data_IF_914310656076
#
_entry.id   IF_914310656076
#
_cell.length_a   1.000
_cell.length_b   1.000
_cell.length_c   1.000
_cell.angle_alpha   90.00
_cell.angle_beta   90.00
_cell.angle_gamma   90.00
#
_symmetry.space_group_name_H-M   'P 1'
#
loop_
_entity.id
_entity.type
_entity.pdbx_description
1 polymer ?
#
# COMPACT_ATOMS: atom_id res chain seq x y z
N UNK A 1 -52.74 -7.82 -18.52
CA UNK A 1 -51.64 -8.70 -17.53
C UNK A 1 -50.29 -7.89 -18.15
N UNK A 2 -49.90 -6.63 -17.18
CA UNK A 2 -48.62 -5.87 -17.57
C UNK A 2 -47.75 -7.15 -16.84
N UNK A 3 -47.09 -7.64 -18.15
CA UNK A 3 -45.55 -8.16 -17.47
C UNK A 3 -44.58 -6.95 -17.15
N UNK A 4 -44.94 -6.30 -15.91
CA UNK A 4 -43.59 -5.53 -15.23
C UNK A 4 -42.45 -6.72 -15.32
N UNK A 5 -41.78 -7.02 -16.31
CA UNK A 5 -40.00 -7.32 -16.72
C UNK A 5 -40.22 -8.00 -14.79
N UNK A 6 -39.90 -8.94 -14.96
CA UNK A 6 -39.01 -9.57 -14.17
C UNK A 6 -37.47 -9.68 -14.85
N UNK A 7 -36.58 -8.86 -13.75
CA UNK A 7 -35.07 -8.59 -13.98
C UNK A 7 -34.41 -9.88 -14.16
N UNK A 8 -33.67 -10.63 -14.73
CA UNK A 8 -32.99 -11.20 -15.22
C UNK A 8 -31.68 -11.06 -14.13
N UNK A 9 -31.24 -12.35 -13.62
CA UNK A 9 -30.22 -12.29 -12.83
C UNK A 9 -28.68 -11.99 -13.87
N UNK A 10 -28.60 -11.81 -14.93
CA UNK A 10 -27.86 -10.48 -15.37
C UNK A 10 -28.16 -8.99 -15.17
N UNK A 11 -29.49 -8.50 -14.84
CA UNK A 11 -29.70 -7.39 -14.69
C UNK A 11 -29.76 -6.82 -13.44
N UNK A 12 -29.95 -7.87 -12.82
CA UNK A 12 -29.55 -7.51 -11.14
C UNK A 12 -27.76 -7.90 -11.24
N UNK A 13 -27.14 -8.54 -11.52
CA UNK A 13 -25.69 -8.69 -11.98
C UNK A 13 -25.05 -7.03 -12.00
N UNK A 14 -25.71 -6.38 -13.20
CA UNK A 14 -25.60 -5.19 -13.66
C UNK A 14 -25.89 -3.90 -12.61
N UNK A 15 -27.09 -4.47 -12.19
CA UNK A 15 -27.25 -3.27 -11.26
C UNK A 15 -26.20 -2.96 -9.75
N UNK A 16 -26.15 -4.47 -9.35
CA UNK A 16 -24.95 -4.91 -8.16
C UNK A 16 -23.75 -4.23 -8.34
N UNK A 17 -22.90 -4.25 -9.70
CA UNK A 17 -21.62 -3.86 -9.95
C UNK A 17 -22.14 -2.37 -10.09
N UNK A 18 -22.83 -1.55 -11.20
CA UNK A 18 -22.90 -0.57 -10.61
C UNK A 18 -23.22 0.28 -9.05
N UNK A 19 -24.15 -0.36 -8.25
CA UNK A 19 -23.55 0.33 -7.01
C UNK A 19 -22.44 0.24 -6.05
N UNK A 20 -21.90 -0.92 -6.57
CA UNK A 20 -20.32 -1.39 -5.53
C UNK A 20 -19.74 0.09 -6.34
N UNK A 21 -19.60 0.18 -7.67
CA UNK A 21 -18.60 1.36 -8.18
C UNK A 21 -18.77 2.74 -7.37
N UNK A 22 -20.09 2.51 -7.07
CA UNK A 22 -20.40 3.58 -6.29
C UNK A 22 -20.33 4.22 -4.86
N UNK A 23 -19.91 2.77 -4.17
CA UNK A 23 -19.39 2.53 -2.84
C UNK A 23 -20.72 2.38 -2.49
N UNK A 24 -22.18 1.85 -2.76
CA UNK A 24 -23.31 2.02 -2.29
C UNK A 24 -23.56 0.96 -1.69
N UNK A 25 -22.37 0.02 -0.95
CA UNK A 25 -22.54 -1.48 -0.37
C UNK A 25 -23.54 -1.64 0.09
N UNK A 26 -24.61 -1.16 0.70
CA UNK A 26 -25.63 -1.38 1.34
C UNK A 26 -26.93 -1.71 0.67
N UNK A 27 -26.91 -0.58 -0.49
CA UNK A 27 -27.89 -0.84 -1.47
C UNK A 27 -27.47 -2.32 -2.15
N UNK A 28 -26.21 -2.60 -2.43
CA UNK A 28 -25.61 -3.11 -3.26
C UNK A 28 -25.99 -4.64 -2.43
N UNK A 29 -25.93 -4.97 -1.18
CA UNK A 29 -26.55 -5.89 -0.41
C UNK A 29 -27.82 -6.17 -0.12
N UNK A 30 -28.47 -5.74 -0.41
CA UNK A 30 -30.13 -5.55 -0.59
C UNK A 30 -30.94 -6.07 -2.06
N UNK A 31 -30.39 -5.33 -2.95
CA UNK A 31 -30.09 -5.78 -4.15
C UNK A 31 -29.50 -7.30 -4.49
N UNK A 32 -28.48 -7.80 -3.78
CA UNK A 32 -28.20 -9.07 -3.69
C UNK A 32 -29.15 -9.94 -2.84
N UNK A 33 -29.80 -9.46 -2.03
CA UNK A 33 -30.56 -10.35 -1.26
C UNK A 33 -31.90 -10.91 -2.10
N UNK A 34 -32.28 -9.93 -2.78
CA UNK A 34 -33.30 -10.07 -3.83
C UNK A 34 -33.22 -10.82 -4.84
N UNK A 35 -31.88 -10.43 -5.60
CA UNK A 35 -31.85 -11.46 -6.87
C UNK A 35 -31.43 -13.04 -6.31
N UNK A 36 -30.35 -13.27 -5.31
CA UNK A 36 -30.10 -14.29 -4.56
C UNK A 36 -31.40 -15.41 -4.29
N UNK A 37 -32.27 -14.77 -3.87
CA UNK A 37 -33.60 -15.07 -3.38
C UNK A 37 -34.51 -15.68 -4.32
N UNK A 38 -34.06 -15.25 -5.85
CA UNK A 38 -34.91 -15.82 -7.07
C UNK A 38 -33.55 -16.64 -7.87
N UNK A 39 -32.41 -16.38 -7.65
CA UNK A 39 -31.37 -16.85 -8.56
C UNK A 39 -30.35 -17.24 -7.90
N UNK A 40 -30.56 -18.30 -6.54
CA UNK A 40 -29.46 -18.91 -5.73
C UNK A 40 -28.69 -19.53 -6.61
N UNK A 41 -28.21 -19.50 -7.60
CA UNK A 41 -27.37 -20.43 -7.90
C UNK A 41 -26.78 -19.55 -8.86
N UNK A 42 -27.03 -18.56 -9.73
CA UNK A 42 -25.97 -18.17 -9.85
C UNK A 42 -24.77 -17.27 -9.84
N UNK A 43 -24.21 -18.40 -10.69
CA UNK A 43 -22.54 -17.77 -10.48
C UNK A 43 -22.23 -16.39 -10.51
N UNK A 44 -22.67 -15.30 -11.28
CA UNK A 44 -22.26 -14.08 -11.39
C UNK A 44 -22.68 -13.08 -10.18
N UNK A 45 -23.71 -13.69 -9.81
CA UNK A 45 -25.04 -12.99 -8.45
C UNK A 45 -23.97 -13.33 -7.28
N UNK A 46 -23.84 -14.77 -7.43
CA UNK A 46 -22.66 -15.51 -5.80
C UNK A 46 -20.86 -14.62 -6.04
N UNK A 47 -20.56 -14.49 -7.36
CA UNK A 47 -19.06 -13.53 -7.40
C UNK A 47 -19.55 -12.34 -6.49
N UNK A 48 -20.79 -11.65 -7.03
CA UNK A 48 -21.39 -10.05 -6.57
C UNK A 48 -21.34 -9.98 -5.19
N UNK A 49 -21.53 -11.09 -4.15
CA UNK A 49 -21.78 -11.66 -2.93
C UNK A 49 -20.25 -11.47 -2.42
N UNK A 50 -19.43 -12.29 -2.92
CA UNK A 50 -18.55 -12.33 -2.26
C UNK A 50 -17.28 -11.69 -2.96
N UNK A 51 -17.63 -10.60 -3.82
CA UNK A 51 -17.04 -9.36 -4.07
C UNK A 51 -17.20 -8.25 -2.59
N UNK A 52 -18.67 -8.33 -2.74
CA UNK A 52 -19.30 -7.57 -1.83
C UNK A 52 -18.65 -7.44 0.13
N UNK A 53 -18.75 -8.49 0.41
CA UNK A 53 -17.87 -9.37 1.32
C UNK A 53 -16.81 -8.90 1.53
N UNK A 54 -15.87 -9.03 0.50
CA UNK A 54 -13.96 -8.35 0.86
C UNK A 54 -14.44 -7.14 0.92
N UNK A 55 -14.80 -6.36 -0.16
CA UNK A 55 -14.97 -4.65 -0.48
C UNK A 55 -15.44 -4.40 1.45
N UNK A 56 -16.50 -5.03 1.68
CA UNK A 56 -16.67 -4.59 3.32
C UNK A 56 -15.69 -5.06 4.33
N UNK A 57 -14.33 -5.73 3.62
CA UNK A 57 -13.73 -6.26 5.12
C UNK A 57 -14.14 -7.85 5.60
N UNK A 58 -15.31 -8.70 4.91
CA UNK A 58 -15.27 -9.79 5.40
C UNK A 58 -14.44 -11.04 4.30
N UNK A 59 -13.39 -10.54 4.70
CA UNK A 59 -12.43 -11.79 4.22
C UNK A 59 -12.65 -12.93 3.80
N UNK A 60 -12.79 -13.91 4.91
CA UNK A 60 -13.10 -15.12 5.30
C UNK A 60 -14.66 -15.63 4.56
N UNK A 61 -15.50 -14.62 4.67
CA UNK A 61 -16.92 -14.54 3.95
C UNK A 61 -16.66 -14.56 2.41
N UNK A 62 -16.34 -13.74 2.36
CA UNK A 62 -15.70 -13.32 0.49
C UNK A 62 -15.04 -14.87 0.28
N UNK A 63 -13.85 -15.41 0.92
CA UNK A 63 -13.06 -16.67 0.46
C UNK A 63 -13.95 -17.84 0.39
N UNK A 64 -15.13 -18.20 1.25
CA UNK A 64 -16.03 -19.41 1.04
C UNK A 64 -16.68 -18.75 -0.17
N UNK A 65 -17.44 -17.77 -0.17
CA UNK A 65 -18.43 -17.43 -1.27
C UNK A 65 -17.65 -17.71 -2.71
N UNK A 66 -16.49 -16.73 -2.67
CA UNK A 66 -15.44 -17.56 -3.96
C UNK A 66 -15.42 -19.17 -4.35
N UNK A 67 -14.66 -19.50 -3.46
CA UNK A 67 -15.01 -21.33 -3.76
C UNK A 67 -16.00 -21.76 -3.87
N UNK A 68 -17.09 -21.24 -3.13
CA UNK A 68 -18.29 -22.24 -3.84
C UNK A 68 -18.60 -21.54 -5.34
N UNK A 69 -18.44 -20.38 -5.50
CA UNK A 69 -18.78 -20.23 -6.91
C UNK A 69 -17.46 -21.31 -8.16
N UNK A 70 -16.71 -20.73 -7.63
CA UNK A 70 -15.54 -21.91 -8.35
C UNK A 70 -15.90 -23.75 -8.85
N UNK A 71 -16.14 -23.89 -7.03
CA UNK A 71 -17.18 -25.69 -7.06
C UNK A 71 -18.27 -25.73 -8.30
N UNK A 72 -19.01 -24.62 -8.51
CA UNK A 72 -20.32 -24.52 -9.91
C UNK A 72 -18.79 -24.36 -11.38
N UNK A 73 -18.59 -23.51 -11.43
CA UNK A 73 -17.87 -23.18 -12.31
C UNK A 73 -16.21 -22.80 -12.25
N UNK A 74 -15.71 -23.58 -11.92
CA UNK A 74 -14.12 -23.75 -11.83
C UNK A 74 -13.17 -22.98 -13.12
N UNK A 75 -14.11 -22.21 -14.04
CA UNK A 75 -13.39 -21.09 -14.92
C UNK A 75 -13.43 -19.77 -14.94
N UNK A 76 -14.16 -19.74 -13.49
CA UNK A 76 -15.21 -18.27 -13.23
C UNK A 76 -13.70 -17.30 -13.09
N UNK A 77 -13.55 -16.56 -14.27
CA UNK A 77 -12.06 -15.40 -14.72
C UNK A 77 -12.46 -15.08 -12.99
N UNK A 78 -13.01 -14.15 -13.01
CA UNK A 78 -13.16 -12.94 -11.99
C UNK A 78 -12.94 -13.66 -10.46
N UNK A 79 -13.82 -14.73 -10.21
CA UNK A 79 -13.92 -15.48 -8.91
C UNK A 79 -12.03 -15.49 -8.77
N UNK A 80 -11.65 -16.50 -9.21
CA UNK A 80 -10.32 -16.53 -9.31
C UNK A 80 -9.23 -15.61 -8.97
N UNK A 81 -9.44 -14.47 -9.68
CA UNK A 81 -8.43 -13.65 -9.97
C UNK A 81 -9.17 -12.99 -8.65
N UNK A 82 -10.50 -12.69 -7.81
CA UNK A 82 -10.59 -12.16 -6.74
C UNK A 82 -9.88 -13.32 -5.59
N UNK A 83 -10.23 -14.54 -5.45
CA UNK A 83 -9.75 -15.48 -4.59
C UNK A 83 -8.13 -15.01 -4.03
N UNK A 84 -7.49 -15.38 -5.89
CA UNK A 84 -5.93 -14.78 -5.28
C UNK A 84 -5.66 -13.54 -4.32
N UNK A 85 -6.42 -12.63 -4.80
CA UNK A 85 -6.05 -11.65 -3.74
C UNK A 85 -6.77 -11.60 -2.24
N UNK A 86 -7.68 -12.51 -1.79
CA UNK A 86 -7.99 -12.83 -0.45
C UNK A 86 -7.37 -13.53 0.15
N UNK A 87 -6.61 -14.52 -0.78
CA UNK A 87 -5.49 -15.63 0.07
C UNK A 87 -3.91 -14.75 0.18
N UNK A 88 -3.54 -13.54 -0.63
CA UNK A 88 -2.67 -12.52 -0.52
C UNK A 88 -3.02 -11.83 0.54
N UNK A 89 -4.15 -11.02 1.12
CA UNK A 89 -4.75 -10.31 1.88
C UNK A 89 -4.49 -11.31 3.70
N UNK A 90 -4.89 -12.56 3.38
CA UNK A 90 -4.72 -13.03 4.41
C UNK A 90 -3.92 -13.83 5.07
N UNK A 91 -2.86 -13.31 3.89
CA UNK A 91 -1.46 -13.85 4.70
C UNK A 91 -1.25 -15.54 3.82
N UNK A 92 -2.06 -16.14 3.01
CA UNK A 92 -2.09 -17.66 2.48
C UNK A 92 -0.95 -17.39 1.21
N UNK A 93 -0.20 -16.72 1.09
CA UNK A 93 0.90 -16.23 0.23
C UNK A 93 0.96 -18.06 -0.85
N UNK A 94 1.24 -18.89 -0.14
CA UNK A 94 0.93 -20.27 -1.00
C UNK A 94 0.58 -21.14 -1.80
N UNK A 95 -1.08 -20.48 -1.61
CA UNK A 95 -2.31 -20.74 -2.08
C UNK A 95 -2.48 -19.32 -3.30
N UNK A 96 -2.22 -18.18 -2.44
CA UNK A 96 -2.81 -16.91 -3.54
C UNK A 96 -1.37 -17.62 -4.91
N UNK A 97 -0.25 -17.98 -4.43
CA UNK A 97 0.70 -18.16 -5.79
C UNK A 97 0.31 -19.35 -6.89
N UNK A 98 -0.64 -20.60 -6.03
CA UNK A 98 -1.24 -21.36 -7.07
C UNK A 98 -1.93 -21.22 -8.05
N UNK A 99 -3.20 -20.06 -7.15
CA UNK A 99 -4.15 -20.10 -8.33
C UNK A 99 -3.94 -18.61 -9.33
N UNK A 100 -2.57 -17.98 -8.79
CA UNK A 100 -1.60 -17.32 -9.80
C UNK A 100 -1.21 -17.70 -11.10
N UNK A 101 -0.72 -19.11 -10.77
CA UNK A 101 0.07 -19.69 -11.69
C UNK A 101 -1.04 -20.27 -12.70
N UNK A 102 -2.29 -20.81 -12.03
CA UNK A 102 -2.99 -21.50 -12.72
C UNK A 102 -3.95 -20.49 -13.85
N UNK A 103 -4.02 -19.24 -13.18
CA UNK A 103 -4.42 -18.00 -14.08
C UNK A 103 -3.50 -17.49 -15.03
N UNK A 104 -2.63 -17.26 -14.86
CA UNK A 104 -1.13 -17.56 -15.74
C UNK A 104 -1.28 -18.65 -17.07
N UNK A 105 -1.21 -19.73 -16.50
CA UNK A 105 -1.74 -21.09 -17.09
C UNK A 105 -2.40 -20.92 -18.82
N UNK A 106 -3.88 -20.22 -17.93
CA UNK A 106 -5.09 -20.13 -18.97
C UNK A 106 -5.16 -18.80 -19.49
N UNK A 107 -4.57 -17.81 -19.01
CA UNK A 107 -4.76 -16.33 -19.58
C UNK A 107 -2.76 -16.21 -19.76
N UNK A 108 -1.83 -16.55 -20.45
CA UNK A 108 -0.66 -16.39 -20.60
C UNK A 108 -0.48 -14.75 -21.31
N UNK A 109 -1.21 -14.22 -21.72
CA UNK A 109 -1.49 -13.11 -22.95
C UNK A 109 -1.75 -11.71 -21.04
N UNK A 110 -2.30 -11.83 -20.11
CA UNK A 110 -2.78 -11.12 -18.92
C UNK A 110 -1.48 -10.85 -18.51
N UNK A 111 -1.18 -9.72 -19.17
CA UNK A 111 -0.72 -8.43 -18.40
C UNK A 111 -0.28 -8.36 -16.81
N UNK A 112 -1.82 -8.10 -16.66
CA UNK A 112 -2.29 -7.91 -15.15
C UNK A 112 -1.81 -9.36 -14.20
N UNK A 113 -2.18 -10.36 -14.61
CA UNK A 113 -1.76 -11.39 -13.53
C UNK A 113 -0.45 -11.80 -13.43
N UNK A 114 0.51 -11.01 -14.52
CA UNK A 114 1.97 -11.34 -14.29
C UNK A 114 2.60 -10.15 -13.42
N UNK A 115 1.80 -9.02 -13.33
CA UNK A 115 2.40 -7.74 -11.98
C UNK A 115 1.53 -9.14 -10.85
N UNK A 116 0.47 -9.12 -10.91
CA UNK A 116 0.12 -9.37 -9.60
C UNK A 116 0.75 -10.47 -9.06
N UNK A 117 1.45 -11.63 -9.67
CA UNK A 117 2.41 -12.26 -9.26
C UNK A 117 3.84 -11.53 -9.34
N UNK A 118 4.41 -10.91 -10.24
CA UNK A 118 5.46 -9.92 -9.56
C UNK A 118 5.40 -9.24 -8.45
N UNK A 119 3.90 -8.50 -7.64
CA UNK A 119 3.87 -7.91 -6.40
C UNK A 119 4.02 -9.46 -5.28
N UNK A 120 3.29 -10.53 -5.91
CA UNK A 120 3.59 -11.22 -4.37
C UNK A 120 5.01 -11.93 -4.37
N UNK A 121 5.87 -11.63 -5.49
CA UNK A 121 7.18 -12.25 -5.10
C UNK A 121 7.76 -11.01 -4.38
N UNK A 122 7.67 -10.01 -4.59
CA UNK A 122 8.39 -8.92 -3.68
C UNK A 122 7.78 -8.90 -2.26
N UNK A 123 6.65 -9.46 -2.05
CA UNK A 123 6.03 -9.41 -0.55
C UNK A 123 6.87 -10.81 -0.28
N UNK A 124 7.39 -12.05 -0.93
CA UNK A 124 8.06 -12.74 -0.40
C UNK A 124 9.96 -13.10 -0.59
N UNK A 125 10.26 -11.79 -0.99
CA UNK A 125 11.59 -11.72 -1.45
C UNK A 125 12.15 -12.21 -2.26
N UNK A 126 11.61 -12.82 -3.14
CA UNK A 126 12.02 -13.45 -4.64
C UNK A 126 12.26 -12.48 -5.62
N UNK A 127 13.24 -11.47 -5.13
CA UNK A 127 12.88 -9.81 -5.87
C UNK A 127 13.50 -10.09 -7.45
N UNK A 128 14.16 -10.84 -7.89
CA UNK A 128 14.65 -11.46 -9.21
C UNK A 128 13.63 -12.22 -9.81
N UNK A 129 12.75 -13.16 -9.60
CA UNK A 129 11.64 -13.25 -10.69
C UNK A 129 11.14 -12.44 -10.31
N UNK A 130 10.21 -11.70 -9.25
CA UNK A 130 9.77 -10.58 -9.31
C UNK A 130 9.87 -9.29 -10.24
N UNK A 131 11.18 -8.74 -10.54
CA UNK A 131 11.78 -8.03 -11.37
C UNK A 131 11.03 -8.70 -13.32
N UNK A 132 11.49 -9.96 -13.07
CA UNK A 132 11.34 -11.12 -14.08
C UNK A 132 9.74 -10.70 -15.35
N UNK A 133 9.01 -10.93 -13.96
CA UNK A 133 7.36 -11.04 -13.96
C UNK A 133 6.54 -9.38 -14.26
N UNK A 134 7.41 -8.34 -13.69
CA UNK A 134 6.91 -7.04 -13.63
C UNK A 134 7.18 -6.65 -14.84
N UNK A 135 8.66 -6.64 -15.74
CA UNK A 135 8.92 -6.72 -16.80
C UNK A 135 8.16 -7.21 -17.80
N UNK A 136 7.73 -8.70 -18.22
CA UNK A 136 6.96 -9.02 -18.97
C UNK A 136 5.27 -8.52 -18.83
N UNK A 137 4.84 -8.61 -17.24
CA UNK A 137 3.69 -7.59 -17.55
C UNK A 137 3.83 -6.57 -18.32
N UNK A 138 4.57 -5.30 -17.58
CA UNK A 138 4.58 -4.42 -18.65
C UNK A 138 4.93 -4.44 -20.62
N UNK A 139 5.88 -5.46 -20.32
CA UNK A 139 5.48 -6.02 -22.00
C UNK A 139 4.46 -6.04 -22.79
N UNK A 140 3.77 -6.93 -22.09
CA UNK A 140 2.15 -7.14 -22.42
C UNK A 140 1.04 -6.47 -22.22
N UNK A 141 1.23 -5.57 -20.95
CA UNK A 141 0.48 -4.59 -21.13
C UNK A 141 1.27 -3.12 -20.56
N UNK A 142 1.57 -2.51 -21.43
CA UNK A 142 2.13 -1.17 -21.32
C UNK A 142 1.86 -0.23 -20.43
N UNK A 143 0.23 -0.23 -20.41
CA UNK A 143 -0.79 0.92 -19.91
C UNK A 143 -1.03 0.39 -18.54
N UNK A 144 -0.97 -0.94 -18.29
CA UNK A 144 -1.38 -1.57 -16.86
C UNK A 144 -0.67 -0.90 -15.59
N UNK A 145 -1.79 -0.22 -15.05
CA UNK A 145 -1.00 0.48 -13.49
C UNK A 145 -0.45 -0.37 -12.46
N UNK A 146 -0.65 -1.83 -12.78
CA UNK A 146 0.07 -2.36 -11.33
C UNK A 146 1.84 -2.64 -11.77
N UNK A 147 1.22 -3.28 -13.31
CA UNK A 147 2.66 -3.65 -14.19
C UNK A 147 3.60 -2.41 -13.79
N UNK A 148 3.22 -0.82 -14.31
CA UNK A 148 3.95 -0.16 -14.01
C UNK A 148 4.77 0.37 -12.36
N UNK A 149 3.70 0.32 -11.41
CA UNK A 149 4.17 -0.04 -9.75
C UNK A 149 5.33 -1.41 -9.57
N UNK A 150 4.76 -2.36 -10.77
CA UNK A 150 5.51 -3.44 -9.98
C UNK A 150 7.31 -3.16 -10.84
N UNK A 151 7.52 -2.76 -11.88
CA UNK A 151 8.65 -2.07 -12.09
C UNK A 151 9.00 -1.21 -11.34
N UNK A 152 8.49 -0.37 -11.06
CA UNK A 152 9.20 0.67 -10.12
C UNK A 152 9.59 0.50 -9.04
N UNK A 153 8.52 -0.58 -8.28
CA UNK A 153 9.74 -1.25 -7.00
C UNK A 153 10.60 -1.77 -7.27
N UNK A 154 10.90 -2.66 -8.66
CA UNK A 154 12.43 -3.04 -9.33
C UNK A 154 13.22 -1.98 -9.46
N UNK A 155 12.78 -0.77 -9.64
CA UNK A 155 13.92 -0.10 -10.14
C UNK A 155 14.14 0.98 -8.93
N UNK A 156 13.30 1.09 -7.91
CA UNK A 156 13.42 1.70 -6.61
C UNK A 156 14.39 0.33 -5.79
N UNK A 157 14.21 -0.72 -5.54
CA UNK A 157 15.36 -1.82 -5.07
C UNK A 157 17.24 -1.70 -5.80
N UNK A 158 16.83 -1.32 -6.74
CA UNK A 158 18.09 -1.66 -7.55
C UNK A 158 18.48 0.32 -7.79
N UNK A 159 18.02 0.67 -6.86
CA UNK A 159 18.49 1.98 -7.32
C UNK A 159 18.58 2.77 -8.61
N UNK A 160 17.58 2.67 -9.36
CA UNK A 160 17.74 2.94 -10.67
C UNK A 160 17.29 4.35 -10.88
N UNK A 161 17.77 5.74 -10.43
CA UNK A 161 17.00 6.60 -10.42
C UNK A 161 16.14 7.36 -11.26
N UNK A 162 16.91 7.04 -13.08
CA UNK A 162 16.48 7.50 -13.85
C UNK A 162 14.74 7.00 -14.51
N UNK A 163 15.28 5.43 -14.67
CA UNK A 163 13.88 4.53 -14.73
C UNK A 163 12.62 4.79 -13.66
N UNK A 164 13.20 5.05 -12.65
CA UNK A 164 11.95 5.35 -11.53
C UNK A 164 11.46 6.32 -11.85
N UNK A 165 12.24 7.67 -12.05
CA UNK A 165 11.33 8.86 -12.31
C UNK A 165 10.74 8.57 -13.75
N UNK A 166 11.18 8.01 -14.71
CA UNK A 166 10.46 7.79 -15.84
C UNK A 166 8.85 6.99 -15.97
N UNK A 167 8.91 5.96 -14.76
CA UNK A 167 7.19 5.04 -14.39
C UNK A 167 6.68 6.00 -13.98
N UNK A 168 7.48 6.93 -12.72
CA UNK A 168 6.31 7.38 -11.95
C UNK A 168 5.88 8.86 -12.37
N UNK A 169 6.47 9.05 -13.94
CA UNK A 169 5.91 10.31 -14.60
C UNK A 169 5.10 9.37 -15.53
N UNK A 170 5.14 8.16 -16.27
CA UNK A 170 4.46 7.37 -16.98
C UNK A 170 2.89 7.11 -16.08
N UNK A 171 2.76 6.79 -14.42
CA UNK A 171 2.07 6.55 -13.80
C UNK A 171 1.13 7.86 -13.21
N UNK A 172 1.86 9.21 -13.17
CA UNK A 172 0.85 10.70 -12.78
C UNK A 172 0.60 10.93 -14.32
N UNK A 173 0.90 10.03 -15.64
CA UNK A 173 -0.12 10.72 -16.53
C UNK A 173 -0.95 10.02 -17.03
N UNK A 174 -1.15 8.81 -16.97
CA UNK A 174 -2.17 7.60 -17.28
C UNK A 174 -2.78 7.19 -16.28
N UNK A 175 -2.66 7.00 -15.28
CA UNK A 175 -3.33 6.75 -13.60
C UNK A 175 -3.65 8.08 -12.48
N UNK A 176 -3.83 9.22 -13.15
CA UNK A 176 -3.21 10.22 -12.17
C UNK A 176 -4.51 10.49 -10.68
N UNK A 177 -5.31 9.80 -10.88
CA UNK A 177 -6.41 9.64 -10.12
C UNK A 177 -6.08 8.38 -9.31
N UNK A 178 -5.16 7.36 -9.32
CA UNK A 178 -5.30 6.69 -8.67
C UNK A 178 -4.65 6.17 -7.73
N UNK A 179 -5.63 5.77 -6.21
CA UNK A 179 -4.68 5.59 -4.86
C UNK A 179 -2.85 4.60 -5.18
N UNK A 180 -2.72 4.18 -6.00
CA UNK A 180 -1.49 3.17 -6.12
C UNK A 180 -0.87 4.33 -7.07
N UNK A 181 -0.91 5.60 -7.78
CA UNK A 181 0.17 6.04 -8.33
C UNK A 181 0.55 7.09 -7.28
N UNK A 182 -0.56 7.67 -6.47
CA UNK A 182 -0.86 8.59 -5.22
C UNK A 182 0.18 7.82 -4.58
N UNK A 183 0.31 6.42 -3.99
CA UNK A 183 1.35 6.06 -2.86
C UNK A 183 2.82 5.80 -3.68
N UNK A 184 2.84 5.78 -5.04
CA UNK A 184 4.27 5.69 -5.33
C UNK A 184 5.32 7.13 -5.56
N UNK A 185 3.94 7.96 -6.02
CA UNK A 185 4.51 9.56 -5.50
C UNK A 185 4.70 9.64 -4.37
N UNK A 186 3.97 9.02 -3.01
CA UNK A 186 4.70 9.97 -1.75
C UNK A 186 6.15 8.88 -1.51
N UNK A 187 5.73 8.17 -1.95
CA UNK A 187 6.95 6.82 -1.64
C UNK A 187 8.45 7.55 -2.20
N UNK A 188 8.25 8.14 -3.70
CA UNK A 188 9.26 9.24 -4.27
C UNK A 188 9.64 10.47 -3.56
N UNK A 189 9.03 10.86 -2.93
CA UNK A 189 8.96 12.47 -2.25
C UNK A 189 9.57 12.34 -0.83
N UNK A 190 9.33 11.24 -0.02
CA UNK A 190 9.81 10.86 1.37
C UNK A 190 10.97 10.09 1.06
N UNK A 191 11.82 9.66 0.21
CA UNK A 191 13.06 9.37 -0.33
C UNK A 191 13.83 10.44 -0.62
N UNK A 192 13.21 11.43 -1.00
CA UNK A 192 13.99 12.78 -1.43
C UNK A 192 13.92 13.72 -0.18
N UNK A 193 13.32 13.32 0.88
CA UNK A 193 13.22 13.52 1.71
C UNK A 193 12.20 15.02 1.69
N UNK A 194 11.14 15.67 0.76
CA UNK A 194 10.21 16.00 0.75
C UNK A 194 8.67 15.75 1.54
N UNK A 195 8.72 15.78 2.86
CA UNK A 195 8.09 14.97 3.97
C UNK A 195 6.95 15.87 3.88
N UNK A 196 6.77 16.92 3.52
CA UNK A 196 5.72 18.39 3.73
C UNK A 196 4.70 18.51 2.42
N UNK A 197 5.29 17.84 1.27
CA UNK A 197 4.66 17.38 0.03
C UNK A 197 4.01 16.05 -0.04
N UNK A 198 4.90 14.90 0.78
CA UNK A 198 3.84 13.76 0.59
C UNK A 198 3.07 14.07 1.94
N UNK A 199 3.11 14.21 2.69
CA UNK A 199 2.12 14.55 3.72
C UNK A 199 0.60 15.14 3.17
N UNK A 200 0.97 16.37 2.40
CA UNK A 200 0.41 16.99 1.47
C UNK A 200 -1.26 16.10 0.84
N UNK A 201 -0.46 15.16 -0.43
CA UNK A 201 -0.91 14.32 -0.89
C UNK A 201 -1.47 12.99 0.01
N UNK A 202 -0.77 12.91 1.18
CA UNK A 202 -1.77 11.57 2.54
C UNK A 202 -2.73 12.17 2.98
N UNK A 203 -3.27 13.86 3.06
CA UNK A 203 -4.14 14.07 3.25
C UNK A 203 -5.56 13.55 2.43
N UNK A 204 -4.84 14.54 0.89
CA UNK A 204 -5.96 14.07 -0.13
C UNK A 204 -6.46 12.48 -0.07
N UNK A 205 -5.33 12.08 0.05
CA UNK A 205 -6.00 10.14 -0.41
C UNK A 205 -6.57 9.81 1.40
N UNK A 206 -6.72 10.47 1.97
CA UNK A 206 -7.38 10.70 3.69
C UNK A 206 -8.72 10.89 3.13
N UNK A 207 -9.17 12.03 2.88
CA UNK A 207 -10.04 12.72 2.60
C UNK A 207 -11.29 11.40 1.40
N UNK A 208 -10.73 11.26 0.62
CA UNK A 208 -10.84 9.92 -0.54
C UNK A 208 -11.39 8.83 1.01
N UNK A 209 -10.55 8.49 1.12
CA UNK A 209 -10.76 7.03 2.33
C UNK A 209 -10.66 7.74 4.04
N UNK A 210 -11.70 8.62 4.19
CA UNK A 210 -11.44 8.51 5.93
C UNK A 210 -11.81 7.47 7.02
N UNK A 211 -12.04 6.40 6.80
CA UNK A 211 -11.88 4.88 7.15
C UNK A 211 -10.80 4.16 7.28
N UNK A 212 -9.84 4.73 6.36
CA UNK A 212 -8.76 3.95 6.38
C UNK A 212 -7.63 4.47 7.18
N UNK A 213 -7.62 3.29 8.09
CA UNK A 213 -6.62 2.92 9.41
C UNK A 213 -4.76 3.51 8.92
N UNK A 214 -4.70 2.44 7.83
CA UNK A 214 -3.40 2.72 7.20
C UNK A 214 -2.59 4.25 6.31
N UNK A 215 -3.66 5.07 6.08
CA UNK A 215 -3.66 6.43 5.60
C UNK A 215 -3.29 7.21 6.21
N UNK A 216 -3.86 7.14 7.35
CA UNK A 216 -4.29 7.88 8.98
C UNK A 216 -2.49 7.53 9.46
N UNK A 217 -2.14 6.61 9.58
CA UNK A 217 -0.93 6.04 10.40
C UNK A 217 0.25 6.83 9.60
N UNK A 218 0.07 6.63 7.85
CA UNK A 218 1.22 7.13 7.12
C UNK A 218 1.27 8.68 7.18
N UNK A 219 -0.07 9.45 7.59
CA UNK A 219 -0.33 10.83 7.56
C UNK A 219 0.18 11.45 8.80
N UNK A 220 0.42 10.46 9.64
CA UNK A 220 0.88 10.80 11.36
C UNK A 220 1.99 10.38 11.72
N UNK A 221 2.95 9.64 10.64
CA UNK A 221 4.12 9.29 10.38
C UNK A 221 4.74 10.40 9.50
N UNK A 222 3.97 11.09 8.54
CA UNK A 222 4.67 11.98 7.71
C UNK A 222 4.51 13.46 8.61
N UNK A 223 3.79 13.50 8.72
CA UNK A 223 3.60 14.87 10.42
C UNK A 223 4.63 14.76 11.26
N UNK A 224 5.40 14.06 11.80
CA UNK A 224 6.26 13.74 12.71
C UNK A 224 7.53 13.86 11.97
N UNK A 225 7.53 13.21 10.56
CA UNK A 225 8.89 13.48 9.83
C UNK A 225 9.08 15.27 9.61
N UNK A 226 7.78 15.87 9.20
CA UNK A 226 8.45 17.25 8.66
C UNK A 226 7.64 18.40 9.84
N UNK A 227 7.87 17.89 11.23
CA UNK A 227 7.40 18.59 12.09
C UNK A 227 8.72 19.22 12.23
N UNK A 228 8.80 20.99 12.74
CA UNK A 228 9.42 21.78 13.16
C UNK A 228 10.75 21.59 14.05
N UNK A 229 10.47 20.36 14.71
CA UNK A 229 10.88 20.37 15.99
C UNK A 229 12.02 18.68 15.64
N UNK A 230 12.18 18.40 14.13
CA UNK A 230 13.00 17.70 13.59
C UNK A 230 13.87 18.15 13.16
N UNK A 231 14.20 19.80 12.61
CA UNK A 231 14.85 20.21 11.83
C UNK A 231 16.49 20.37 12.80
N UNK A 232 16.21 20.24 14.18
CA UNK A 232 17.93 20.31 14.63
C UNK A 232 18.48 19.10 14.43
N UNK A 233 17.54 17.86 14.27
CA UNK A 233 17.90 16.49 13.77
C UNK A 233 17.98 16.22 12.80
N UNK A 234 18.09 17.51 11.23
CA UNK A 234 18.59 17.28 9.76
C UNK A 234 19.84 16.51 9.66
N UNK A 235 20.96 16.83 10.33
CA UNK A 235 22.26 15.89 10.38
C UNK A 235 22.11 14.45 10.40
N UNK A 236 21.29 13.80 11.49
CA UNK A 236 20.82 12.76 11.69
C UNK A 236 19.79 12.11 10.36
N UNK A 237 18.99 12.57 10.07
CA UNK A 237 18.05 12.57 9.20
C UNK A 237 19.05 12.33 7.85
N UNK A 238 19.67 12.76 7.47
CA UNK A 238 20.67 12.96 5.85
C UNK A 238 21.75 11.91 6.27
N UNK A 239 22.17 11.54 6.99
CA UNK A 239 23.35 10.72 7.54
C UNK A 239 23.37 9.40 7.53
N UNK A 240 22.29 9.28 8.78
CA UNK A 240 21.47 8.16 9.55
C UNK A 240 22.57 8.08 10.86
N UNK A 241 22.45 6.57 11.25
CA UNK A 241 22.71 6.01 12.90
C UNK A 241 24.08 6.74 12.82
N UNK A 242 24.96 6.44 11.55
CA UNK A 242 26.26 6.29 11.78
C UNK A 242 26.65 7.94 12.10
N UNK A 243 26.28 9.05 11.91
CA UNK A 243 26.17 10.26 12.00
C UNK A 243 25.93 10.08 13.57
N UNK A 244 25.32 9.92 14.27
CA UNK A 244 25.21 9.60 15.62
C UNK A 244 25.84 8.95 16.45
N UNK A 245 26.68 8.10 15.73
CA UNK A 245 27.98 7.89 16.44
C UNK A 245 28.65 8.47 16.13
N UNK A 246 28.97 9.04 15.29
CA UNK A 246 30.41 9.60 15.32
C UNK A 246 30.47 11.01 15.63
N UNK A 247 29.41 11.10 16.27
CA UNK A 247 28.81 12.69 16.64
C UNK A 247 29.29 12.39 18.73
N UNK A 248 28.45 11.26 18.36
CA UNK A 248 28.98 10.84 20.14
C UNK A 248 30.34 10.10 20.21
N UNK A 249 30.87 9.57 19.32
CA UNK A 249 32.37 9.68 19.56
C UNK A 249 33.46 10.77 19.55
N UNK A 250 33.12 11.87 19.03
CA UNK A 250 33.78 13.11 19.08
C UNK A 250 33.35 13.50 20.01
N UNK A 251 32.21 14.04 20.68
CA UNK A 251 31.83 14.36 21.74
C UNK A 251 32.32 13.55 23.05
N UNK A 252 32.45 12.30 22.97
CA UNK A 252 33.56 12.24 23.89
C UNK A 252 34.96 12.46 23.98
N UNK A 253 35.45 11.46 22.96
CA UNK A 253 36.61 12.21 22.57
C UNK A 253 37.51 13.98 22.65
N UNK A 254 36.85 14.61 22.89
CA UNK A 254 36.59 16.07 22.86
C UNK A 254 36.62 16.39 24.45
N UNK A 255 35.60 15.87 25.38
CA UNK A 255 35.29 15.72 26.44
C UNK A 255 36.19 15.26 27.34
N UNK A 256 37.17 13.77 27.14
CA UNK A 256 38.10 13.31 27.71
C UNK A 256 39.18 14.00 27.40
N UNK A 257 39.30 14.84 26.48
CA UNK A 257 40.81 15.67 25.82
C UNK A 257 41.01 16.96 26.24
N UNK A 258 39.98 17.69 26.06
CA UNK A 258 39.59 19.21 26.59
C UNK A 258 39.43 19.24 27.71
N UNK A 259 38.56 18.53 28.37
CA UNK A 259 38.48 18.92 29.68
C UNK A 259 39.25 19.33 30.76
N UNK A 260 40.45 18.73 30.56
CA UNK A 260 41.74 18.83 31.70
C UNK A 260 42.27 20.71 31.35
N UNK A 261 41.80 21.29 30.36
CA UNK A 261 42.43 22.38 29.75
C UNK A 261 41.49 23.73 29.79
N UNK A 262 40.21 23.69 29.90
CA UNK A 262 39.33 24.54 30.13
C UNK A 262 37.60 23.77 31.12
N UNK A 263 37.91 23.83 31.77
CA UNK A 263 36.75 23.09 32.79
C UNK A 263 35.34 24.49 32.61
N UNK A 264 35.27 25.81 32.65
CA UNK A 264 34.54 26.45 33.27
C UNK A 264 34.01 27.14 31.91
N UNK A 265 34.26 26.55 30.32
CA UNK A 265 33.86 26.40 29.34
C UNK A 265 33.18 25.26 28.72
N UNK A 266 33.70 24.26 29.07
CA UNK A 266 33.52 22.82 28.74
C UNK A 266 32.27 22.32 29.26
N UNK A 267 32.30 22.49 30.77
CA UNK A 267 31.47 21.63 31.35
C UNK A 267 29.81 21.78 30.86
N UNK A 268 29.73 23.45 30.99
CA UNK A 268 28.41 23.48 29.97
C UNK A 268 27.93 23.19 28.73
N UNK A 269 28.71 23.19 27.59
CA UNK A 269 29.17 22.91 26.11
C UNK A 269 28.58 21.34 26.14
N UNK A 270 29.12 20.78 26.99
CA UNK A 270 29.15 19.02 27.29
C UNK A 270 27.78 18.71 27.61
N UNK A 271 27.38 19.19 28.89
CA UNK A 271 25.87 19.33 29.03
C UNK A 271 24.83 19.48 27.91
N UNK A 272 25.08 20.42 27.15
CA UNK A 272 24.12 20.86 25.98
C UNK A 272 24.29 20.10 25.16
N UNK A 273 25.66 19.02 24.55
CA UNK A 273 25.65 18.44 23.86
C UNK A 273 25.40 17.02 24.09
N UNK A 274 25.19 16.18 25.32
CA UNK A 274 24.82 15.33 26.24
C UNK A 274 23.31 15.12 26.12
N UNK A 275 22.66 16.21 26.10
CA UNK A 275 21.27 16.92 26.21
C UNK A 275 20.51 16.85 24.59
N UNK A 276 21.64 17.22 23.42
CA UNK A 276 21.15 16.73 22.14
C UNK A 276 21.18 15.53 21.95
N UNK A 277 22.43 14.98 22.23
CA UNK A 277 22.22 13.36 21.99
C UNK A 277 21.39 13.05 22.55
N UNK A 278 21.01 13.22 24.00
CA UNK A 278 19.30 12.38 24.38
C UNK A 278 18.26 12.29 24.00
N UNK A 279 17.97 14.40 23.05
CA UNK A 279 17.29 14.11 22.17
C UNK A 279 17.44 13.97 21.26
N UNK A 280 18.25 13.66 20.61
CA UNK A 280 17.98 12.73 18.69
C UNK A 280 17.87 11.37 18.99
N UNK A 281 17.89 10.77 20.58
CA UNK A 281 17.54 8.93 20.24
C UNK A 281 15.97 8.81 21.14
N UNK A 282 15.57 10.18 22.04
CA UNK A 282 14.07 9.73 22.71
C UNK A 282 13.32 10.61 21.93
N UNK A 283 13.74 11.82 21.46
CA UNK A 283 12.16 12.88 21.17
C UNK A 283 11.91 12.64 19.86
N UNK A 284 12.38 11.57 19.10
CA UNK A 284 11.78 11.16 17.73
C UNK A 284 10.95 10.12 17.76
N UNK A 285 10.75 9.25 19.15
CA UNK A 285 9.89 8.25 18.84
C UNK A 285 8.87 8.64 20.63
N UNK A 286 9.26 9.13 21.06
CA UNK A 286 8.15 10.16 21.68
C UNK A 286 7.60 10.85 21.19
N UNK A 287 7.36 11.85 20.07
CA UNK A 287 6.99 12.50 19.24
C UNK A 287 5.75 11.55 18.26
N UNK A 288 6.53 10.70 17.78
CA UNK A 288 5.38 9.52 16.96
C UNK A 288 4.62 8.70 17.84
N UNK A 289 4.90 8.48 19.16
CA UNK A 289 4.11 7.87 19.76
C UNK A 289 2.59 9.19 20.49
N UNK A 290 3.15 10.34 20.70
CA UNK A 290 2.54 11.12 21.14
C UNK A 290 1.36 11.63 19.81
N UNK A 291 1.51 11.79 18.55
CA UNK A 291 0.93 12.06 17.22
C UNK A 291 0.16 10.55 16.93
N UNK A 292 0.36 9.60 17.41
CA UNK A 292 -0.64 8.21 17.53
C UNK A 292 -1.45 8.52 18.01
N UNK A 293 -1.26 8.66 19.54
CA UNK A 293 -2.52 8.60 20.45
C UNK A 293 -3.10 9.69 20.57
N UNK A 294 -2.75 11.20 19.64
CA UNK A 294 -3.63 12.41 19.35
C UNK A 294 -4.64 11.61 18.23
N UNK A 295 -4.56 11.29 17.31
CA UNK A 295 -4.96 10.51 16.01
C UNK A 295 -6.08 9.51 16.27
N UNK A 296 -5.90 8.88 17.92
CA UNK A 296 -6.79 7.66 18.25
C UNK A 296 -6.11 6.51 18.04
N UNK A 297 -4.88 6.17 17.24
CA UNK A 297 -4.29 4.92 17.15
C UNK A 297 -3.32 4.68 17.57
#
# INVERSE_FOLDING_TARGET
MNDHGVLSARDYSRRVQGLIERNRYAQARDELGEALARYPDDSDLLYGAALLDYLTGQGEDARIGLLRVLSREPGHFAARSLLATVYQDSGELPAAEMVLIELLRDYPESGHHYARYAMLMYRTMHLDKAKALAHEALRLDPDDELALIACMMGDLIDGRKGAEQERLAALMSRHPESAGTAHMLITHLVRRGQYRAAKRIAIELLKLNPGSREILALVVELDALSHWSMLPLWPFNRWGWAASVVLWVVTVAVFSGAGKIAPHILGPLNILLLGYCAYSWIFPSMLKRWLKRRAGI
#
